data_IF_211247156999
#
_entry.id   IF_211247156999
#
_cell.length_a   1.000
_cell.length_b   1.000
_cell.length_c   1.000
_cell.angle_alpha   90.00
_cell.angle_beta   90.00
_cell.angle_gamma   90.00
#
_symmetry.space_group_name_H-M   'P 1'
#
loop_
_entity.id
_entity.type
_entity.pdbx_description
1 polymer ?
#
# COMPACT_ATOMS: atom_id res chain seq x y z
N UNK A 1 -41.89 1.80 1.05
CA UNK A 1 -40.84 2.79 1.67
C UNK A 1 -40.02 1.78 2.74
N UNK A 2 -39.20 0.77 2.33
CA UNK A 2 -38.35 0.32 3.24
C UNK A 2 -37.11 0.79 3.70
N UNK A 3 -37.24 1.54 5.24
CA UNK A 3 -36.31 2.32 6.29
C UNK A 3 -35.00 1.11 6.12
N UNK A 4 -34.11 1.64 5.91
CA UNK A 4 -32.91 0.72 5.90
C UNK A 4 -32.59 1.34 7.36
N UNK A 5 -32.62 0.74 8.28
CA UNK A 5 -32.01 0.75 9.52
C UNK A 5 -30.36 0.97 9.31
N UNK A 6 -29.97 1.36 8.62
CA UNK A 6 -28.14 2.04 8.38
C UNK A 6 -27.46 2.01 9.90
N UNK A 7 -27.44 1.12 10.67
CA UNK A 7 -26.19 1.36 11.72
C UNK A 7 -25.62 2.31 11.32
N UNK A 8 -24.61 3.71 11.80
CA UNK A 8 -24.16 4.50 11.31
C UNK A 8 -22.34 4.02 10.61
N UNK A 9 -22.07 3.89 9.55
CA UNK A 9 -21.34 3.57 9.20
C UNK A 9 -19.95 3.89 10.02
N UNK A 10 -19.36 2.85 11.38
CA UNK A 10 -18.15 3.26 11.96
C UNK A 10 -16.89 3.64 11.17
N UNK A 11 -16.18 4.01 11.49
CA UNK A 11 -14.87 4.35 10.58
C UNK A 11 -14.30 2.90 11.53
N UNK A 12 -13.31 2.24 10.59
CA UNK A 12 -12.74 1.10 11.45
C UNK A 12 -10.94 1.32 10.83
N UNK A 13 -10.48 0.45 11.97
CA UNK A 13 -9.00 0.26 11.26
C UNK A 13 -9.08 -0.93 10.87
N UNK A 14 -7.87 -0.90 9.46
CA UNK A 14 -7.96 -1.86 8.89
C UNK A 14 -6.26 -1.91 8.47
N UNK A 15 -5.44 -3.24 9.46
CA UNK A 15 -4.29 -3.71 9.49
C UNK A 15 -4.13 -5.07 8.14
N UNK A 16 -3.29 -4.00 6.73
CA UNK A 16 -2.87 -4.41 5.83
C UNK A 16 -1.60 -5.05 6.18
N UNK A 17 -1.14 -6.62 5.46
CA UNK A 17 0.16 -7.21 5.67
C UNK A 17 0.71 -6.92 3.88
N UNK A 18 1.65 -6.37 3.61
CA UNK A 18 2.57 -6.09 2.21
C UNK A 18 3.74 -7.24 2.40
N UNK A 19 3.49 -7.53 1.39
CA UNK A 19 4.96 -9.09 1.25
C UNK A 19 5.32 -8.45 -0.22
N UNK A 20 6.79 -7.69 0.12
CA UNK A 20 7.46 -7.12 -1.01
C UNK A 20 8.73 -8.53 -1.07
N UNK A 21 9.43 -8.93 -2.66
CA UNK A 21 10.61 -9.63 -2.26
C UNK A 21 11.53 -8.41 -2.05
N UNK A 22 12.77 -9.01 -1.43
CA UNK A 22 13.66 -8.11 -1.08
C UNK A 22 14.26 -8.37 -2.68
N UNK A 23 14.36 -6.99 -3.13
CA UNK A 23 15.21 -6.75 -4.56
C UNK A 23 16.41 -7.17 -4.11
N UNK A 24 17.25 -8.24 -4.81
CA UNK A 24 18.12 -9.15 -4.76
C UNK A 24 19.35 -8.23 -5.68
N UNK A 25 19.74 -7.29 -4.77
CA UNK A 25 20.67 -6.29 -5.19
C UNK A 25 22.39 -7.64 -5.97
N UNK A 26 22.26 -7.43 -7.47
CA UNK A 26 23.46 -7.86 -8.10
C UNK A 26 24.38 -7.57 -7.42
N UNK A 27 25.14 -8.22 -6.57
CA UNK A 27 26.59 -8.06 -6.12
C UNK A 27 27.83 -7.68 -7.41
N UNK A 28 27.62 -7.88 -8.41
CA UNK A 28 28.39 -7.34 -9.86
C UNK A 28 28.33 -6.31 -10.42
N UNK A 29 26.82 -5.33 -9.97
CA UNK A 29 27.34 -3.89 -9.88
C UNK A 29 27.95 -2.92 -9.17
N UNK A 30 28.37 -3.82 -7.81
CA UNK A 30 28.46 -2.80 -6.72
C UNK A 30 28.36 -3.36 -5.67
N UNK A 31 28.91 -2.59 -4.59
CA UNK A 31 28.84 -2.70 -2.91
C UNK A 31 26.95 -2.65 -2.91
N UNK A 32 26.52 -3.28 -2.69
CA UNK A 32 24.66 -2.98 -2.28
C UNK A 32 24.69 -1.53 -1.26
N UNK A 33 23.55 -1.26 -1.90
CA UNK A 33 23.23 0.13 -1.24
C UNK A 33 22.74 -0.29 0.44
N UNK A 34 23.04 0.79 1.39
CA UNK A 34 22.37 0.53 3.09
C UNK A 34 21.38 -0.05 2.70
N UNK A 35 20.71 -1.41 3.63
CA UNK A 35 19.71 -2.15 3.66
C UNK A 35 18.19 -0.94 3.88
N UNK A 36 18.43 0.31 4.17
CA UNK A 36 17.57 1.59 4.13
C UNK A 36 17.21 1.76 2.61
N UNK A 37 17.79 1.42 1.76
CA UNK A 37 17.83 2.53 0.30
C UNK A 37 16.92 1.59 -0.58
N UNK A 38 15.78 0.66 0.00
CA UNK A 38 14.80 -0.04 -0.68
C UNK A 38 13.40 0.04 0.23
N UNK A 39 12.90 1.31 -0.07
CA UNK A 39 11.61 1.03 0.99
C UNK A 39 10.17 1.04 0.11
N UNK A 40 9.50 0.64 0.08
CA UNK A 40 8.16 0.08 -0.47
C UNK A 40 6.96 1.83 -0.37
N UNK A 41 6.79 2.31 -1.55
CA UNK A 41 5.55 3.49 -1.35
C UNK A 41 4.34 3.37 -1.02
N UNK A 42 4.29 3.60 0.43
CA UNK A 42 3.14 3.30 1.07
C UNK A 42 2.25 3.87 0.71
N UNK A 43 2.38 5.17 0.26
CA UNK A 43 1.25 6.11 -0.15
C UNK A 43 0.61 5.55 -1.37
N UNK A 44 1.52 5.38 -2.39
CA UNK A 44 1.84 4.97 -3.99
C UNK A 44 0.80 3.89 -4.02
N UNK A 45 1.29 2.77 -3.01
CA UNK A 45 0.39 1.48 -2.59
C UNK A 45 -1.17 1.95 -2.60
N UNK A 46 -1.38 2.87 -1.18
CA UNK A 46 -2.43 3.16 -1.06
C UNK A 46 -3.30 3.49 -2.18
N UNK A 47 -2.85 4.34 -2.29
CA UNK A 47 -3.62 5.14 -3.72
C UNK A 47 -4.23 3.77 -4.46
N UNK A 48 -3.47 2.99 -4.72
CA UNK A 48 -4.04 1.85 -6.29
C UNK A 48 -4.91 0.87 -5.74
N UNK A 49 -4.56 0.92 -4.16
CA UNK A 49 -5.51 -0.03 -3.44
C UNK A 49 -7.00 0.70 -3.59
N UNK A 50 -6.62 2.56 -3.52
CA UNK A 50 -8.12 3.18 -3.58
C UNK A 50 -8.75 3.55 -4.68
N UNK A 51 -8.24 3.40 -5.72
CA UNK A 51 -8.31 3.17 -6.93
C UNK A 51 -8.94 2.21 -7.46
N UNK A 52 -8.69 0.52 -7.00
CA UNK A 52 -9.26 -0.42 -7.44
C UNK A 52 -10.35 -0.56 -6.34
N UNK A 53 -10.66 -0.55 -5.01
CA UNK A 53 -11.58 -0.04 -4.25
C UNK A 53 -12.66 0.74 -4.85
N UNK A 54 -12.55 1.90 -5.64
CA UNK A 54 -13.13 2.63 -6.45
C UNK A 54 -14.05 1.87 -7.44
N UNK A 55 -13.38 1.15 -8.43
CA UNK A 55 -13.29 0.73 -9.50
C UNK A 55 -14.48 -0.57 -8.95
N UNK A 56 -13.87 -1.12 -7.62
CA UNK A 56 -14.88 -2.97 -7.83
C UNK A 56 -16.20 -2.09 -6.60
N UNK A 57 -16.22 -1.36 -6.21
CA UNK A 57 -17.29 -0.72 -5.17
C UNK A 57 -18.22 0.84 -5.38
N UNK A 58 -17.71 1.23 -6.49
CA UNK A 58 -18.25 2.35 -7.32
C UNK A 58 -18.08 3.45 -5.91
N UNK A 59 -19.34 4.40 -6.38
CA UNK A 59 -19.73 5.51 -5.19
C UNK A 59 -20.03 4.58 -3.34
N UNK A 60 -20.85 3.79 -3.88
CA UNK A 60 -21.24 2.97 -2.57
C UNK A 60 -20.42 3.05 -1.44
N UNK A 61 -18.80 2.70 -1.62
CA UNK A 61 -18.37 2.59 -0.55
C UNK A 61 -17.96 3.78 0.65
N UNK A 62 -18.11 4.61 -0.33
CA UNK A 62 -17.94 6.09 0.14
C UNK A 62 -16.36 6.30 0.45
N UNK A 63 -15.53 6.21 -0.26
CA UNK A 63 -14.02 6.44 0.05
C UNK A 63 -13.98 7.42 -0.49
N UNK A 64 -13.57 8.72 0.34
CA UNK A 64 -12.82 9.68 0.46
C UNK A 64 -11.62 9.74 -0.85
N UNK A 65 -12.27 11.03 -1.91
CA UNK A 65 -11.42 11.72 -2.83
C UNK A 65 -9.71 11.36 -3.04
N UNK A 66 -9.25 11.84 -1.48
CA UNK A 66 -8.12 11.39 -1.41
C UNK A 66 -7.54 9.84 -1.16
N UNK A 67 -8.66 9.11 -0.73
CA UNK A 67 -8.22 7.87 -0.90
C UNK A 67 -8.01 7.06 0.55
N UNK A 68 -7.51 6.14 0.39
CA UNK A 68 -7.36 5.57 2.18
C UNK A 68 -6.36 6.29 2.92
N UNK A 69 -6.54 6.35 4.34
CA UNK A 69 -6.14 7.36 4.93
C UNK A 69 -5.42 6.09 5.90
N UNK A 70 -3.69 6.33 5.59
CA UNK A 70 -2.66 5.78 6.04
C UNK A 70 -2.69 6.06 7.81
N UNK A 71 -3.11 4.91 8.59
CA UNK A 71 -2.62 6.08 10.44
C UNK A 71 -1.34 5.33 10.55
N UNK A 72 -0.40 4.44 10.32
CA UNK A 72 0.83 4.26 10.13
C UNK A 72 1.12 2.57 9.37
N UNK A 73 2.76 2.69 9.45
CA UNK A 73 2.95 1.90 8.39
C UNK A 73 4.65 1.33 9.85
N UNK A 74 4.70 0.04 9.45
CA UNK A 74 5.90 -1.04 10.26
C UNK A 74 6.56 -1.76 8.67
N UNK A 75 8.05 -1.68 8.73
CA UNK A 75 9.00 -2.58 8.11
C UNK A 75 9.11 -4.02 9.29
N UNK A 76 8.84 -5.11 8.68
CA UNK A 76 9.65 -6.23 9.27
C UNK A 76 10.42 -6.99 8.21
N UNK A 77 11.40 -7.46 8.71
CA UNK A 77 11.95 -7.94 7.74
C UNK A 77 11.69 -9.23 8.11
N UNK A 78 11.55 -10.43 7.28
CA UNK A 78 10.72 -11.58 7.29
C UNK A 78 11.49 -12.39 5.67
N UNK A 79 12.54 -12.87 6.67
CA UNK A 79 13.09 -13.96 5.02
C UNK A 79 13.94 -13.43 4.39
N UNK A 80 13.77 -13.77 2.82
CA UNK A 80 13.63 -13.21 1.82
C UNK A 80 12.92 -12.09 1.11
N UNK A 81 12.37 -11.39 1.93
CA UNK A 81 11.74 -9.90 1.58
C UNK A 81 11.46 -9.03 2.88
N UNK A 82 10.14 -7.64 2.42
CA UNK A 82 10.21 -6.94 3.22
C UNK A 82 8.82 -7.84 3.32
N UNK A 83 8.28 -7.20 4.71
CA UNK A 83 6.88 -7.29 5.49
C UNK A 83 6.29 -5.93 6.34
N UNK A 84 5.20 -5.48 5.05
CA UNK A 84 5.11 -4.21 5.06
C UNK A 84 3.91 -4.20 6.39
N UNK A 85 3.74 -4.05 7.78
CA UNK A 85 2.30 -3.75 8.49
C UNK A 85 2.01 -2.57 8.23
N UNK A 86 0.90 -2.04 7.54
CA UNK A 86 0.34 -1.06 7.17
C UNK A 86 -1.39 -1.07 7.66
N UNK A 87 -1.59 0.09 8.96
CA UNK A 87 -3.27 0.55 9.03
C UNK A 87 -3.41 1.77 8.31
N UNK A 88 -4.33 1.30 7.66
CA UNK A 88 -5.75 2.27 7.01
C UNK A 88 -6.65 2.74 7.94
N UNK A 89 -7.44 3.39 7.69
CA UNK A 89 -8.43 4.07 8.31
C UNK A 89 -9.56 4.16 7.23
N UNK A 90 -10.29 3.21 7.10
CA UNK A 90 -12.18 3.10 6.26
C UNK A 90 -13.07 3.34 6.81
N UNK A 91 -13.16 5.05 6.67
CA UNK A 91 -14.39 5.63 7.38
C UNK A 91 -15.78 5.05 7.24
N UNK A 92 -15.84 4.92 6.05
CA UNK A 92 -17.37 4.19 6.17
C UNK A 92 -17.31 2.49 6.20
N UNK A 93 -17.04 1.97 6.99
CA UNK A 93 -17.44 0.20 6.78
C UNK A 93 -18.32 -0.14 6.91
N UNK A 94 -19.24 -0.38 5.52
CA UNK A 94 -20.08 -0.98 5.29
C UNK A 94 -19.42 -2.68 4.51
N UNK A 95 -19.92 -3.96 4.58
CA UNK A 95 -19.79 -5.04 4.99
C UNK A 95 -19.17 -5.24 2.65
N UNK A 96 -19.96 -3.63 1.90
CA UNK A 96 -19.86 -3.65 0.69
C UNK A 96 -18.00 -3.04 0.43
N UNK A 97 -17.57 -1.90 1.90
CA UNK A 97 -16.65 -1.60 1.35
C UNK A 97 -15.33 -2.53 1.71
N UNK A 98 -15.50 -3.09 2.87
CA UNK A 98 -14.67 -4.77 3.55
C UNK A 98 -14.78 -5.40 2.43
N UNK A 99 -15.33 -5.32 1.44
CA UNK A 99 -15.56 -6.34 0.38
C UNK A 99 -14.45 -6.25 -0.96
N UNK A 100 -14.52 -5.16 -0.74
CA UNK A 100 -14.49 -4.15 -2.03
C UNK A 100 -12.66 -3.84 -1.99
N UNK A 101 -12.32 -3.75 -0.39
CA UNK A 101 -11.25 -3.27 0.24
C UNK A 101 -10.26 -4.96 0.15
N UNK A 102 -11.04 -5.73 0.44
CA UNK A 102 -10.25 -7.12 0.18
C UNK A 102 -10.12 -7.77 -0.63
N UNK A 103 -10.92 -7.38 -2.09
CA UNK A 103 -10.88 -7.57 -3.12
C UNK A 103 -9.66 -6.91 -4.24
N UNK A 104 -9.61 -5.23 -3.67
CA UNK A 104 -8.66 -4.25 -4.42
C UNK A 104 -7.26 -4.92 -3.63
N UNK A 105 -7.09 -5.51 -2.67
CA UNK A 105 -5.67 -5.57 -2.00
C UNK A 105 -5.22 -7.25 -2.80
N UNK A 106 -6.31 -8.40 -3.21
CA UNK A 106 -6.11 -9.03 -3.54
C UNK A 106 -5.81 -9.03 -5.47
N UNK A 107 -5.78 -7.44 -5.75
CA UNK A 107 -5.99 -7.22 -7.27
C UNK A 107 -5.00 -6.68 -7.69
N UNK A 108 -3.90 -6.12 -6.26
CA UNK A 108 -2.86 -5.36 -6.62
C UNK A 108 -1.41 -6.51 -6.38
N UNK A 109 -0.64 -6.80 -7.79
CA UNK A 109 0.26 -7.87 -7.84
C UNK A 109 1.73 -6.86 -7.72
N UNK A 110 1.70 -5.24 -7.82
CA UNK A 110 2.48 -4.52 -7.89
C UNK A 110 3.01 -3.57 -6.92
N UNK A 111 3.98 -3.26 -6.36
CA UNK A 111 4.08 -2.15 -5.19
C UNK A 111 5.54 -0.97 -5.98
N UNK A 112 5.03 0.45 -6.06
CA UNK A 112 6.69 0.84 -6.08
C UNK A 112 7.35 0.96 -5.01
N UNK A 113 8.85 0.83 -5.28
CA UNK A 113 10.13 0.70 -4.42
C UNK A 113 10.58 1.90 -5.08
N UNK A 114 10.89 3.03 -3.90
CA UNK A 114 11.79 4.10 -4.41
C UNK A 114 13.32 3.36 -3.58
N UNK A 115 14.02 3.62 -4.95
CA UNK A 115 15.69 3.52 -5.14
C UNK A 115 16.54 4.70 -4.53
N UNK A 116 17.03 4.41 -2.71
CA UNK A 116 18.32 5.90 -2.86
C UNK A 116 19.03 5.52 -3.38
N UNK A 117 19.80 6.35 -4.44
CA UNK A 117 21.27 5.89 -4.76
C UNK A 117 21.95 5.60 -5.99
N UNK A 118 20.82 6.10 -6.83
CA UNK A 118 21.83 5.93 -8.26
C UNK A 118 22.59 7.34 -8.02
N UNK A 119 23.58 7.78 -7.65
CA UNK A 119 24.81 8.89 -7.66
C UNK A 119 25.84 8.69 -7.91
N UNK A 120 26.61 7.72 -8.11
CA UNK A 120 27.78 7.23 -9.18
C UNK A 120 27.93 7.18 -10.35
N UNK A 121 28.34 8.47 -10.81
CA UNK A 121 28.30 8.50 -11.90
C UNK A 121 27.92 8.64 -13.15
N UNK A 122 27.38 9.86 -13.43
CA UNK A 122 27.59 10.62 -14.87
C UNK A 122 26.41 11.69 -14.63
N UNK A 123 27.36 13.04 -14.57
CA UNK A 123 27.14 14.12 -15.02
C UNK A 123 26.13 14.37 -16.03
N UNK A 124 24.68 14.67 -15.92
CA UNK A 124 24.00 15.37 -16.98
C UNK A 124 22.54 15.56 -16.72
N UNK A 125 21.99 16.85 -16.39
CA UNK A 125 20.73 17.13 -16.55
C UNK A 125 19.87 16.93 -15.29
N UNK A 126 19.73 17.94 -14.80
CA UNK A 126 18.25 18.35 -14.69
C UNK A 126 17.35 17.07 -14.00
N UNK A 127 16.80 16.89 -12.79
CA UNK A 127 15.06 17.07 -12.34
C UNK A 127 15.14 15.53 -12.31
N UNK A 128 15.92 15.07 -11.40
CA UNK A 128 15.58 13.32 -11.40
C UNK A 128 15.10 13.35 -10.03
N UNK A 129 13.59 12.90 -10.38
CA UNK A 129 12.70 11.84 -9.47
C UNK A 129 13.59 10.82 -8.81
N UNK A 130 13.30 9.85 -7.59
CA UNK A 130 13.97 9.11 -6.97
C UNK A 130 13.25 7.98 -8.23
N UNK A 131 14.16 6.96 -8.69
CA UNK A 131 14.29 5.99 -9.43
C UNK A 131 12.90 5.06 -8.74
N UNK A 132 11.97 4.98 -9.12
CA UNK A 132 10.78 4.15 -8.64
C UNK A 132 10.61 3.06 -9.57
N UNK A 133 11.08 1.73 -9.14
CA UNK A 133 11.19 0.54 -9.50
C UNK A 133 10.25 -0.16 -9.36
N UNK A 134 9.26 -0.48 -9.78
CA UNK A 134 8.15 -1.37 -9.72
C UNK A 134 8.58 -2.65 -9.13
N UNK A 135 7.94 -3.64 -8.45
CA UNK A 135 8.04 -4.78 -7.59
C UNK A 135 6.89 -6.13 -7.47
N UNK A 136 6.88 -6.91 -7.53
CA UNK A 136 5.74 -7.75 -7.55
C UNK A 136 5.63 -8.07 -5.80
N UNK A 137 4.16 -7.20 -5.20
CA UNK A 137 3.87 -7.51 -3.84
C UNK A 137 2.29 -8.60 -4.04
N UNK A 138 2.65 -8.87 -2.96
CA UNK A 138 1.02 -9.47 -2.00
C UNK A 138 0.52 -8.65 -1.35
N UNK A 139 -0.43 -8.04 -1.52
CA UNK A 139 -1.24 -7.42 0.15
C UNK A 139 -2.67 -8.31 0.63
N UNK A 140 -2.77 -8.43 1.79
CA UNK A 140 -3.63 -8.96 2.16
C UNK A 140 -4.40 -8.26 3.43
N UNK A 141 -5.63 -8.37 3.63
CA UNK A 141 -6.66 -7.65 5.04
C UNK A 141 -6.11 -8.77 5.79
N UNK A 142 -5.22 -8.62 7.37
CA UNK A 142 -5.53 -9.10 8.06
C UNK A 142 -6.22 -9.40 9.46
N UNK A 143 -6.51 -8.02 9.79
CA UNK A 143 -7.65 -7.57 10.93
C UNK A 143 -8.35 -6.31 10.76
N UNK A 144 -9.18 -6.44 11.19
CA UNK A 144 -10.39 -5.06 11.56
C UNK A 144 -10.70 -4.49 12.40
N UNK A 145 -10.49 -3.72 13.03
CA UNK A 145 -10.91 -3.31 14.38
C UNK A 145 -11.70 -2.11 14.31
N UNK A 146 -12.84 -2.09 15.15
CA UNK A 146 -13.57 -0.97 15.34
C UNK A 146 -12.86 0.09 16.09
N UNK A 147 -12.88 1.49 15.77
CA UNK A 147 -12.86 2.78 16.32
C UNK A 147 -13.66 2.83 17.29
N UNK A 148 -13.39 2.70 18.33
CA UNK A 148 -14.52 2.82 19.89
C UNK A 148 -14.67 4.17 19.92
#
# INVERSE_FOLDING_TARGET
MVRCQSSHPKAILVQLHVVAPSLQYDYQKGPPPPEEACELDVELLCNDISNKMRLLGGMAIGLPKEGLVVEGSHREESGNGGLYNIVVRLQHASNLSVSALRAACAAVMEGAVTIAGDDRGKQRLAHKQPALKVVPVAVRVVKLDKLQ
#
